data_IF_741717499219
#
_entry.id   IF_741717499219
#
_cell.length_a   1.000
_cell.length_b   1.000
_cell.length_c   1.000
_cell.angle_alpha   90.00
_cell.angle_beta   90.00
_cell.angle_gamma   90.00
#
_symmetry.space_group_name_H-M   'P 1'
#
loop_
_entity.id
_entity.type
_entity.pdbx_description
1 polymer ?
#
# COMPACT_ATOMS: atom_id res chain seq x y z
N UNK A 1 4.41 11.56 9.33
CA UNK A 1 4.47 10.42 10.36
C UNK A 1 3.79 9.28 9.55
N UNK A 2 2.75 8.84 9.23
CA UNK A 2 1.91 7.61 8.95
C UNK A 2 2.56 7.75 6.91
N UNK A 3 2.18 8.95 6.56
CA UNK A 3 2.98 8.85 5.12
C UNK A 3 4.18 8.68 4.54
N UNK A 4 4.84 8.97 5.37
CA UNK A 4 6.68 8.80 5.56
C UNK A 4 7.16 7.65 5.79
N UNK A 5 6.18 6.86 6.41
CA UNK A 5 6.42 5.26 6.60
C UNK A 5 6.04 4.30 5.20
N UNK A 6 4.35 5.35 4.69
CA UNK A 6 3.90 4.25 4.14
C UNK A 6 4.36 4.09 2.45
N UNK A 7 5.32 5.48 2.07
CA UNK A 7 5.56 6.07 1.11
C UNK A 7 6.78 7.12 0.62
N UNK A 8 8.29 6.97 0.64
CA UNK A 8 9.03 8.30 0.77
C UNK A 8 8.38 9.59 0.20
N UNK A 9 8.87 10.27 0.42
CA UNK A 9 8.60 11.74 0.22
C UNK A 9 9.24 12.10 -1.59
N UNK A 10 10.36 11.31 -1.62
CA UNK A 10 10.92 11.54 -2.62
C UNK A 10 10.48 10.66 -4.14
N UNK A 11 10.01 9.21 -3.92
CA UNK A 11 9.21 8.57 -4.23
C UNK A 11 7.77 8.77 -5.06
N UNK A 12 7.42 9.74 -4.02
CA UNK A 12 6.30 9.97 -4.84
C UNK A 12 6.55 11.75 -5.25
N UNK A 13 7.62 12.14 -5.05
CA UNK A 13 8.13 13.57 -6.26
C UNK A 13 8.37 13.02 -7.54
N UNK A 14 8.91 11.44 -7.62
CA UNK A 14 9.29 11.04 -8.73
C UNK A 14 7.90 10.69 -9.51
N UNK A 15 7.01 10.09 -9.12
CA UNK A 15 5.81 9.59 -10.01
C UNK A 15 5.19 11.10 -10.33
N UNK A 16 5.13 11.96 -9.25
CA UNK A 16 4.43 13.08 -9.56
C UNK A 16 4.73 13.75 -10.96
N UNK A 17 6.22 13.81 -11.13
CA UNK A 17 6.68 14.21 -12.06
C UNK A 17 6.71 13.16 -13.30
N UNK A 18 6.84 12.11 -13.28
CA UNK A 18 6.61 11.07 -14.60
C UNK A 18 5.28 11.37 -14.99
N UNK A 19 4.29 10.84 -14.20
CA UNK A 19 2.63 11.40 -14.39
C UNK A 19 2.31 12.84 -15.28
N UNK A 20 3.15 13.24 -14.88
CA UNK A 20 2.88 15.07 -15.74
C UNK A 20 3.89 14.86 -17.25
N UNK A 21 4.64 14.22 -17.09
CA UNK A 21 5.31 13.75 -18.47
C UNK A 21 4.42 12.74 -19.30
N UNK A 22 4.08 12.05 -19.14
CA UNK A 22 3.17 10.98 -19.51
C UNK A 22 2.31 11.64 -20.52
N UNK A 23 2.15 11.35 -21.99
CA UNK A 23 1.38 12.02 -22.98
C UNK A 23 -0.04 11.73 -22.68
N UNK A 24 -0.66 11.18 -22.20
CA UNK A 24 -2.39 10.77 -22.03
C UNK A 24 -2.85 11.81 -20.88
N UNK A 25 -1.77 11.65 -19.86
CA UNK A 25 -2.54 12.32 -18.64
C UNK A 25 -1.46 13.67 -18.54
N UNK A 26 -1.34 14.87 -19.54
CA UNK A 26 -0.58 16.00 -19.07
C UNK A 26 -1.23 17.23 -19.03
N UNK A 27 -2.19 16.99 -20.25
CA UNK A 27 -3.46 18.34 -19.83
C UNK A 27 -4.38 18.07 -18.73
N UNK A 28 -4.42 16.81 -17.77
CA UNK A 28 -5.37 16.61 -16.95
C UNK A 28 -4.56 17.19 -15.80
N UNK A 29 -3.01 17.05 -15.55
CA UNK A 29 -2.43 16.85 -14.73
C UNK A 29 -1.43 18.47 -14.31
N UNK A 30 -1.68 18.67 -15.94
CA UNK A 30 -1.01 20.28 -15.51
C UNK A 30 -1.30 21.23 -14.99
N UNK A 31 -0.87 22.32 -13.99
CA UNK A 31 -1.15 22.86 -13.16
C UNK A 31 -1.56 22.46 -11.92
N UNK A 32 -1.60 21.08 -11.48
CA UNK A 32 -1.77 20.41 -10.25
C UNK A 32 -0.23 20.44 -9.60
N UNK A 33 -0.74 20.52 -7.96
CA UNK A 33 0.29 20.65 -7.15
C UNK A 33 0.98 19.01 -6.77
N UNK A 34 2.18 18.91 -5.80
CA UNK A 34 2.23 17.12 -5.82
C UNK A 34 1.03 16.95 -4.71
N UNK A 35 0.36 17.71 -4.38
CA UNK A 35 -0.49 18.08 -2.77
C UNK A 35 -1.90 17.49 -3.20
N UNK A 36 -2.48 17.44 -4.62
CA UNK A 36 -3.08 17.38 -5.19
C UNK A 36 -3.76 16.50 -6.24
N UNK A 37 -2.38 16.03 -6.42
CA UNK A 37 -2.44 14.64 -7.53
C UNK A 37 -2.19 13.67 -7.05
N UNK A 38 -1.07 13.50 -5.25
CA UNK A 38 -1.33 13.04 -4.21
C UNK A 38 -3.46 12.36 -3.32
N UNK A 39 -3.78 13.78 -3.54
CA UNK A 39 -5.52 13.63 -3.11
C UNK A 39 -6.27 12.69 -4.05
N UNK A 40 -6.09 13.75 -5.24
CA UNK A 40 -7.03 13.39 -6.59
C UNK A 40 -6.74 11.94 -7.04
N UNK A 41 -5.33 11.79 -7.37
CA UNK A 41 -5.10 10.75 -8.06
C UNK A 41 -4.62 9.50 -7.52
N UNK A 42 -4.22 9.27 -6.89
CA UNK A 42 -3.51 8.59 -5.53
C UNK A 42 -4.68 8.28 -4.40
N UNK A 43 -5.85 9.24 -4.18
CA UNK A 43 -6.92 9.15 -3.33
C UNK A 43 -6.07 8.85 -1.70
N UNK A 44 -5.00 9.67 -1.72
CA UNK A 44 -4.28 9.54 -0.14
C UNK A 44 -5.76 10.30 0.77
N UNK A 45 -5.87 10.23 1.60
CA UNK A 45 -6.25 11.29 2.59
C UNK A 45 -5.82 12.01 3.47
N UNK A 46 -6.15 13.27 4.10
CA UNK A 46 -5.31 13.97 4.77
C UNK A 46 -5.57 12.94 6.57
N UNK A 47 -6.47 12.43 6.80
CA UNK A 47 -6.04 11.78 7.86
C UNK A 47 -4.78 11.04 8.31
N UNK A 48 -4.19 11.24 8.92
CA UNK A 48 -2.97 10.41 9.35
C UNK A 48 -3.09 9.09 10.12
N UNK A 49 -4.40 8.93 10.23
CA UNK A 49 -4.93 7.50 10.42
C UNK A 49 -5.11 6.22 9.45
N UNK A 50 -5.62 7.47 8.48
CA UNK A 50 -6.04 6.90 7.53
C UNK A 50 -5.41 5.42 7.21
N UNK A 51 -5.89 4.11 6.38
CA UNK A 51 -4.43 3.15 5.97
C UNK A 51 -4.36 3.41 4.68
N UNK A 52 -4.53 4.45 3.70
CA UNK A 52 -4.08 4.50 2.46
C UNK A 52 -4.09 3.13 1.16
N UNK A 53 -4.56 2.80 1.50
CA UNK A 53 -5.40 1.20 0.24
C UNK A 53 -4.49 1.23 -0.63
N UNK A 54 -4.69 2.36 -1.28
CA UNK A 54 -3.95 3.02 -2.63
C UNK A 54 -3.26 2.46 -3.18
N UNK A 55 -2.17 3.56 -2.08
CA UNK A 55 -0.93 3.96 -2.13
C UNK A 55 -0.17 2.83 -1.59
N UNK A 56 -0.52 2.09 -0.38
CA UNK A 56 -0.17 0.25 -0.25
C UNK A 56 0.06 -0.45 -1.30
N UNK A 57 -1.25 -0.38 -2.11
CA UNK A 57 -1.80 -1.35 -2.99
C UNK A 57 -0.41 -0.80 -4.11
N UNK A 58 -0.19 0.17 -5.08
CA UNK A 58 0.69 0.59 -5.48
C UNK A 58 2.15 0.38 -5.33
N UNK A 59 2.65 1.16 -4.02
CA UNK A 59 3.55 0.50 -3.13
C UNK A 59 4.20 -1.57 -3.58
N UNK A 60 3.34 -1.83 -3.57
CA UNK A 60 3.14 -3.72 -3.46
C UNK A 60 3.49 -3.89 -4.94
N UNK A 61 2.92 -3.24 -5.57
CA UNK A 61 3.39 -3.55 -7.24
C UNK A 61 4.11 -3.09 -7.44
N UNK A 62 5.01 -2.06 -6.92
CA UNK A 62 6.29 -1.45 -7.76
C UNK A 62 7.43 -1.70 -7.44
N UNK A 63 7.35 -2.36 -5.90
CA UNK A 63 8.32 -2.53 -4.89
C UNK A 63 8.54 -4.03 -5.18
N UNK A 64 7.53 -4.75 -4.84
CA UNK A 64 7.82 -6.27 -4.92
C UNK A 64 7.97 -7.24 -6.36
N UNK A 65 9.16 -7.73 -6.64
CA UNK A 65 9.20 -8.28 -7.65
C UNK A 65 8.83 -9.71 -7.54
N UNK A 66 7.64 -10.56 -7.71
CA UNK A 66 7.40 -11.50 -7.61
C UNK A 66 7.51 -12.76 -8.77
N UNK A 67 7.24 -11.55 -10.08
CA UNK A 67 7.49 -12.74 -11.13
C UNK A 67 6.15 -12.96 -12.30
N UNK A 68 5.25 -12.57 -10.97
CA UNK A 68 4.11 -13.01 -11.47
C UNK A 68 2.92 -11.65 -11.68
N UNK A 69 2.68 -10.90 -10.37
CA UNK A 69 1.33 -10.07 -10.00
C UNK A 69 2.08 -8.88 -9.80
N UNK A 70 2.96 -8.56 -9.16
CA UNK A 70 3.72 -7.34 -8.77
C UNK A 70 5.29 -7.41 -9.62
N UNK A 71 5.24 -5.84 -10.34
CA UNK A 71 6.17 -5.55 -11.48
C UNK A 71 7.74 -5.23 -11.10
N UNK A 72 7.88 -4.94 -9.68
CA UNK A 72 9.47 -4.82 -9.45
C UNK A 72 9.81 -3.91 -9.97
N UNK A 73 9.85 -2.91 -10.26
CA UNK A 73 10.37 -2.06 -10.74
C UNK A 73 11.20 -0.87 -10.28
N UNK A 74 10.79 -0.36 -8.65
CA UNK A 74 11.17 0.29 -8.05
C UNK A 74 12.49 -0.38 -7.28
N UNK A 75 13.46 -0.20 -7.20
CA UNK A 75 14.62 -1.28 -6.94
C UNK A 75 15.30 -0.35 -5.47
N UNK A 76 14.82 0.87 -5.31
CA UNK A 76 15.68 2.02 -4.16
C UNK A 76 14.70 1.57 -2.98
N UNK A 77 13.44 0.63 -3.17
CA UNK A 77 12.67 0.32 -1.77
C UNK A 77 12.45 -1.26 -1.60
N UNK A 78 13.14 -1.14 0.01
CA UNK A 78 12.42 -2.55 0.16
C UNK A 78 11.26 -3.32 0.71
N UNK A 79 10.88 -4.79 0.15
CA UNK A 79 9.75 -4.81 -0.08
C UNK A 79 9.54 -5.05 1.51
N UNK A 80 10.09 -5.48 2.74
CA UNK A 80 10.25 -5.74 3.95
C UNK A 80 9.83 -4.29 4.83
N UNK A 81 9.71 -2.93 4.09
CA UNK A 81 9.32 -2.03 4.85
C UNK A 81 7.53 -1.88 4.54
N UNK A 82 7.24 -2.54 3.34
CA UNK A 82 5.82 -2.55 2.64
C UNK A 82 4.58 -2.59 3.83
N UNK A 83 3.72 -1.55 3.66
CA UNK A 83 2.43 -2.16 4.55
C UNK A 83 1.47 -2.78 3.84
N UNK A 84 0.88 -3.60 4.34
CA UNK A 84 -0.52 -4.22 3.68
C UNK A 84 -1.07 -3.64 3.84
N UNK A 85 -1.98 -3.33 2.14
CA UNK A 85 -2.75 -2.65 1.71
C UNK A 85 -4.30 -2.84 2.39
N UNK A 86 -4.49 -2.54 3.37
CA UNK A 86 -5.94 -2.86 4.59
C UNK A 86 -7.47 -2.50 3.59
N UNK A 87 -7.70 -3.47 3.45
CA UNK A 87 -9.43 -3.31 3.46
C UNK A 87 -10.22 -3.85 3.92
N UNK A 88 -11.58 -4.10 3.88
CA UNK A 88 -12.86 -4.72 4.75
C UNK A 88 -12.31 -6.59 4.36
N UNK A 89 -11.97 -6.39 3.38
CA UNK A 89 -11.89 -8.13 3.34
C UNK A 89 -10.57 -8.62 3.90
N UNK A 90 -9.59 -7.76 3.97
CA UNK A 90 -8.19 -8.22 4.59
C UNK A 90 -8.27 -8.18 6.39
N UNK A 91 -9.33 -6.98 6.85
CA UNK A 91 -9.27 -6.46 7.82
C UNK A 91 -10.24 -8.00 8.62
N UNK A 92 -11.18 -8.27 7.51
CA UNK A 92 -12.34 -9.35 8.34
C UNK A 92 -11.84 -10.68 8.22
N UNK A 93 -10.38 -11.13 7.36
CA UNK A 93 -9.62 -12.13 7.50
C UNK A 93 -8.83 -12.75 8.94
N UNK A 94 -8.27 -10.63 8.65
CA UNK A 94 -7.08 -11.07 9.19
C UNK A 94 -7.66 -11.03 11.21
N UNK A 95 -9.20 -10.40 11.60
CA UNK A 95 -9.91 -10.46 12.86
C UNK A 95 -10.06 -12.14 13.02
N UNK A 96 -10.76 -12.41 11.81
CA UNK A 96 -10.90 -14.14 11.83
C UNK A 96 -9.68 -14.72 12.46
N UNK A 97 -8.44 -14.60 12.20
CA UNK A 97 -7.02 -15.38 12.34
C UNK A 97 -6.80 -15.00 13.59
N UNK A 98 -7.37 -13.99 14.56
CA UNK A 98 -6.44 -13.55 15.34
C UNK A 98 -5.42 -12.90 14.74
N UNK A 99 -4.65 -12.17 13.76
CA UNK A 99 -4.11 -11.30 13.40
C UNK A 99 -3.81 -10.03 14.15
N UNK A 100 -5.25 -9.59 14.49
CA UNK A 100 -5.94 -8.42 14.88
C UNK A 100 -6.91 -7.89 15.75
N UNK A 101 -6.97 -7.40 16.89
CA UNK A 101 -8.29 -7.30 17.80
C UNK A 101 -8.79 -5.91 17.97
N UNK A 102 -8.27 -5.31 17.25
CA UNK A 102 -8.60 -3.64 16.55
C UNK A 102 -9.86 -3.38 16.13
N UNK A 103 -10.68 -2.84 16.57
CA UNK A 103 -11.93 -2.54 16.02
C UNK A 103 -12.27 -1.56 14.89
N UNK A 104 -10.95 -0.81 14.38
CA UNK A 104 -10.64 0.62 13.70
C UNK A 104 -9.63 0.08 12.55
N UNK A 105 -10.67 0.02 10.99
CA UNK A 105 -9.47 0.12 10.22
C UNK A 105 -8.60 1.15 9.62
N UNK A 106 -7.60 1.55 10.50
CA UNK A 106 -6.52 2.75 10.36
C UNK A 106 -5.71 1.92 9.69
N UNK A 107 -4.11 2.94 10.01
CA UNK A 107 -2.93 2.65 9.77
C UNK A 107 -2.25 1.94 10.68
N UNK A 108 -2.78 1.98 12.11
CA UNK A 108 -1.90 1.25 12.82
C UNK A 108 -2.59 -0.29 13.14
N UNK A 109 -3.88 -0.70 12.68
CA UNK A 109 -4.11 -1.58 12.24
C UNK A 109 -3.76 -2.56 11.04
N UNK A 110 -3.15 -1.34 10.00
CA UNK A 110 -2.76 -2.02 8.95
C UNK A 110 -0.96 -2.69 8.87
N UNK A 111 -0.62 -1.82 10.29
CA UNK A 111 0.69 -1.77 10.47
C UNK A 111 1.21 -2.91 11.47
N UNK A 112 -0.27 -3.67 12.36
CA UNK A 112 -0.51 -4.42 12.99
C UNK A 112 -0.35 -6.26 12.52
N UNK A 113 -1.05 -5.64 11.54
CA UNK A 113 -1.19 -7.04 10.41
C UNK A 113 -0.02 -7.38 10.09
N UNK A 114 0.96 -6.14 9.41
CA UNK A 114 1.74 -6.36 8.70
C UNK A 114 3.09 -7.04 9.47
N UNK A 115 2.86 -6.30 10.86
CA UNK A 115 3.52 -6.63 11.75
C UNK A 115 3.81 -8.64 12.19
N UNK A 116 2.66 -8.68 12.22
CA UNK A 116 1.89 -9.89 12.58
C UNK A 116 2.12 -10.91 11.36
N UNK A 117 2.79 -10.56 10.25
CA UNK A 117 3.52 -11.26 8.76
C UNK A 117 4.53 -11.06 8.78
N UNK A 118 5.31 -10.03 9.17
CA UNK A 118 7.00 -10.22 9.67
C UNK A 118 7.39 -11.48 10.32
N UNK A 119 6.53 -11.77 11.32
CA UNK A 119 6.88 -12.91 12.16
C UNK A 119 7.14 -14.44 11.34
N UNK A 120 6.38 -14.40 10.21
CA UNK A 120 6.31 -15.13 9.32
C UNK A 120 7.39 -15.13 7.65
N UNK A 121 7.43 -14.26 7.49
CA UNK A 121 7.78 -13.79 6.35
C UNK A 121 8.52 -12.53 6.53
N UNK A 122 9.57 -12.24 7.16
CA UNK A 122 10.62 -10.91 7.78
C UNK A 122 11.06 -9.99 6.42
N UNK A 123 11.18 -10.56 5.09
CA UNK A 123 11.76 -10.06 4.46
C UNK A 123 10.37 -9.89 3.20
N UNK A 124 9.56 -10.48 3.46
CA UNK A 124 8.46 -9.88 2.25
C UNK A 124 7.17 -10.12 3.70
N UNK A 125 6.71 -9.13 4.31
CA UNK A 125 5.54 -9.35 5.12
C UNK A 125 4.17 -9.08 4.02
N UNK A 126 3.83 -8.20 2.88
CA UNK A 126 3.13 -8.55 2.24
C UNK A 126 2.61 -9.82 1.34
N UNK A 127 3.57 -10.65 1.04
CA UNK A 127 3.01 -12.44 1.02
C UNK A 127 1.53 -12.20 1.72
N UNK A 128 1.17 -12.18 3.03
CA UNK A 128 0.12 -11.90 3.65
C UNK A 128 -1.08 -11.78 3.04
N UNK A 129 -1.02 -10.73 2.18
CA UNK A 129 -2.16 -10.47 1.60
C UNK A 129 -2.33 -11.49 0.86
N UNK A 130 -1.52 -12.38 -0.11
CA UNK A 130 -1.67 -13.10 -0.83
C UNK A 130 -2.77 -14.63 -0.40
N UNK A 131 -2.06 -14.90 0.65
CA UNK A 131 -2.10 -15.52 2.01
C UNK A 131 -4.04 -15.24 2.28
N UNK A 132 -4.20 -14.34 2.75
CA UNK A 132 -5.30 -13.81 3.20
C UNK A 132 -6.35 -13.53 2.21
N UNK A 133 -5.98 -13.58 0.85
CA UNK A 133 -7.03 -13.87 -0.26
C UNK A 133 -7.77 -14.89 -0.36
N UNK A 134 -5.99 -15.80 -0.54
CA UNK A 134 -6.46 -17.45 -0.73
C UNK A 134 -7.55 -17.92 0.14
N UNK A 135 -7.22 -17.77 1.50
CA UNK A 135 -8.17 -18.38 2.96
C UNK A 135 -9.41 -17.61 2.41
N UNK A 136 -9.45 -16.28 2.55
CA UNK A 136 -11.10 -15.94 2.03
C UNK A 136 -11.63 -16.46 0.86
N UNK A 137 -11.22 -16.93 -0.30
CA UNK A 137 -11.73 -17.87 -1.57
C UNK A 137 -12.21 -19.02 -1.28
N UNK A 138 -11.47 -19.52 -0.45
CA UNK A 138 -11.47 -21.18 -0.17
C UNK A 138 -12.13 -21.00 1.46
N UNK A 139 -12.77 -20.42 2.69
CA UNK A 139 -13.32 -20.46 3.35
C UNK A 139 -14.85 -19.07 3.42
N UNK A 140 -15.44 -18.97 2.15
CA UNK A 140 -16.54 -18.24 2.13
C UNK A 140 -17.98 -18.88 2.82
#
# INVERSE_FOLDING_TARGET
ASLHRTIRWSEFAAICRRLRNIYAVRGTLEGMSDAEIRTTVFGQKEDRKAPNKKISMMRRWLVRDDGKVDLGVWKDSDKKNLILPLDVHVYDQATALGLTGRRQKDIVTAREITDAFKEIWPEDPCKGDFALFGYGVTHK
#
